data_IF_468987408816
#
_entry.id   IF_468987408816
#
_cell.length_a   1.000
_cell.length_b   1.000
_cell.length_c   1.000
_cell.angle_alpha   90.00
_cell.angle_beta   90.00
_cell.angle_gamma   90.00
#
_symmetry.space_group_name_H-M   'P 1'
#
loop_
_entity.id
_entity.type
_entity.pdbx_description
1 polymer ?
#
# COMPACT_ATOMS: atom_id res chain seq x y z
N UNK A 1 15.63 -11.67 -5.42
CA UNK A 1 16.70 -10.66 -4.58
C UNK A 1 17.34 -9.49 -5.50
N UNK A 2 17.34 -8.53 -5.19
CA UNK A 2 17.99 -7.40 -6.58
C UNK A 2 19.23 -7.55 -6.00
N UNK A 3 20.21 -7.42 -7.17
CA UNK A 3 21.67 -7.58 -6.46
C UNK A 3 22.06 -6.05 -7.48
N UNK A 4 21.33 -5.43 -8.09
CA UNK A 4 21.93 -4.16 -8.44
C UNK A 4 22.02 -2.66 -7.74
N UNK A 5 23.05 -2.95 -7.06
CA UNK A 5 23.04 -1.45 -6.14
C UNK A 5 22.61 -0.14 -6.65
N UNK A 6 21.64 0.84 -5.88
CA UNK A 6 21.51 1.86 -6.31
C UNK A 6 23.09 2.67 -6.77
N UNK A 7 23.18 3.24 -7.70
CA UNK A 7 24.19 4.11 -7.73
C UNK A 7 23.67 5.84 -7.55
N UNK A 8 22.34 6.27 -7.44
CA UNK A 8 22.04 7.70 -7.60
C UNK A 8 20.98 7.55 -6.93
N UNK A 9 20.46 8.77 -6.02
CA UNK A 9 19.33 9.04 -5.66
C UNK A 9 18.42 9.03 -7.10
N UNK A 10 16.71 8.53 -6.11
CA UNK A 10 16.03 8.84 -7.26
C UNK A 10 14.98 9.10 -6.56
N UNK A 11 14.08 10.56 -7.13
CA UNK A 11 13.04 11.17 -6.53
C UNK A 11 12.09 10.45 -7.72
N UNK A 12 10.80 10.53 -6.57
CA UNK A 12 9.69 10.41 -7.53
C UNK A 12 8.89 11.01 -7.09
N UNK A 13 7.36 11.60 -6.96
CA UNK A 13 6.23 12.55 -6.72
C UNK A 13 4.80 11.25 -6.96
N UNK A 14 4.89 10.86 -5.34
CA UNK A 14 3.55 10.12 -5.82
C UNK A 14 2.09 10.62 -6.30
N UNK A 15 1.97 11.83 -6.11
CA UNK A 15 0.53 12.40 -6.37
C UNK A 15 0.73 12.71 -7.39
N UNK A 16 1.79 13.26 -8.17
CA UNK A 16 2.04 13.45 -9.92
C UNK A 16 2.05 12.02 -10.59
N UNK A 17 2.18 10.59 -9.98
CA UNK A 17 2.31 9.63 -10.94
C UNK A 17 0.45 9.27 -10.83
N UNK A 18 -0.23 9.31 -9.67
CA UNK A 18 -1.05 8.84 -9.24
C UNK A 18 -2.11 9.69 -10.43
N UNK A 19 -1.95 11.39 -10.44
CA UNK A 19 -2.86 11.96 -11.50
C UNK A 19 -3.13 11.10 -12.89
N UNK A 20 -2.13 10.16 -13.07
CA UNK A 20 -2.71 9.53 -14.58
C UNK A 20 -2.99 8.04 -14.47
N UNK A 21 -3.24 7.75 -13.21
CA UNK A 21 -4.01 6.82 -13.20
C UNK A 21 -5.37 6.47 -13.67
N UNK A 22 -6.01 5.90 -14.21
CA UNK A 22 -7.65 5.26 -14.83
C UNK A 22 -8.12 4.03 -14.29
N UNK A 23 -6.96 3.35 -13.96
CA UNK A 23 -8.03 2.36 -13.36
C UNK A 23 -8.35 2.11 -12.25
N UNK A 24 -9.19 1.31 -12.12
CA UNK A 24 -10.17 1.27 -10.61
C UNK A 24 -9.38 1.07 -9.62
N UNK A 25 -8.31 -0.31 -10.17
CA UNK A 25 -7.12 -0.26 -8.55
C UNK A 25 -5.81 -0.52 -9.91
N UNK A 26 -4.73 0.17 -8.98
CA UNK A 26 -3.13 -0.04 -9.15
C UNK A 26 -2.45 0.11 -8.71
N UNK A 27 -1.62 -1.03 -8.35
CA UNK A 27 -0.65 -1.25 -7.66
C UNK A 27 0.77 -1.03 -8.11
N UNK A 28 1.76 -0.19 -8.12
CA UNK A 28 3.11 -0.27 -8.69
C UNK A 28 4.08 0.38 -7.55
N UNK A 29 5.09 -0.43 -7.94
CA UNK A 29 6.25 0.01 -6.98
C UNK A 29 7.30 1.26 -7.16
N UNK A 30 7.14 1.75 -6.45
CA UNK A 30 8.07 3.16 -6.48
C UNK A 30 9.77 3.17 -6.40
N UNK A 31 10.12 2.31 -5.42
CA UNK A 31 11.29 2.28 -5.17
C UNK A 31 11.82 1.14 -4.04
N UNK A 32 12.87 0.63 -3.84
CA UNK A 32 13.10 -0.26 -2.94
C UNK A 32 14.45 0.38 -1.57
N UNK A 33 13.92 -0.32 -0.41
CA UNK A 33 14.85 -0.25 0.52
C UNK A 33 15.48 -1.06 0.97
N UNK A 34 16.63 -1.62 0.76
CA UNK A 34 17.51 -3.00 0.92
C UNK A 34 16.16 -3.71 0.81
N UNK A 35 15.72 -5.19 1.04
CA UNK A 35 14.72 -5.67 1.26
C UNK A 35 13.60 -5.38 1.07
N UNK A 36 13.13 -4.54 1.59
CA UNK A 36 11.80 -3.83 0.84
C UNK A 36 12.03 -2.84 -0.11
N UNK A 37 9.77 -2.44 -0.06
CA UNK A 37 9.95 -1.61 -1.14
C UNK A 37 8.79 -0.91 -0.74
N UNK A 38 8.62 0.38 -1.26
CA UNK A 38 7.77 1.28 -1.31
C UNK A 38 7.00 1.27 -2.76
N UNK A 39 5.53 1.13 -2.20
CA UNK A 39 4.72 0.67 -3.43
C UNK A 39 3.35 2.23 -3.08
N UNK A 40 2.83 2.48 -4.20
CA UNK A 40 1.82 2.96 -4.24
C UNK A 40 0.48 2.48 -5.18
N UNK A 41 -0.65 2.36 -4.07
CA UNK A 41 -2.02 1.87 -4.75
C UNK A 41 -2.96 3.37 -4.75
N UNK A 42 -3.33 3.31 -5.78
CA UNK A 42 -4.62 4.01 -6.22
C UNK A 42 -5.55 3.51 -6.74
N UNK A 43 -6.90 3.32 -5.58
CA UNK A 43 -8.06 2.61 -5.52
C UNK A 43 -9.23 3.36 -6.01
N UNK A 44 -10.16 3.31 -6.83
CA UNK A 44 -11.61 3.67 -6.51
C UNK A 44 -12.35 2.45 -5.90
N UNK A 45 -12.16 1.23 -5.45
CA UNK A 45 -12.88 0.01 -5.51
C UNK A 45 -12.09 -0.78 -4.34
N UNK A 46 -12.74 -1.58 -3.74
CA UNK A 46 -12.36 -2.33 -2.56
C UNK A 46 -11.33 -3.59 -2.77
N UNK A 47 -9.99 -3.63 -1.69
CA UNK A 47 -9.41 -5.11 -1.78
C UNK A 47 -9.68 -5.74 -0.66
N UNK A 48 -9.85 -7.10 -1.54
CA UNK A 48 -10.25 -8.02 -0.46
C UNK A 48 -9.34 -8.23 0.73
N UNK A 49 -10.55 -9.41 1.78
CA UNK A 49 -9.88 -9.80 2.64
C UNK A 49 -8.20 -10.99 2.15
N UNK A 50 -7.50 -10.24 2.82
CA UNK A 50 -6.28 -10.87 2.80
C UNK A 50 -5.30 -10.54 3.92
N UNK A 51 -4.35 -11.23 3.83
CA UNK A 51 -3.10 -11.15 4.97
C UNK A 51 -1.78 -11.45 4.24
N UNK A 52 -0.83 -10.92 4.99
CA UNK A 52 0.96 -11.00 4.49
C UNK A 52 1.71 -11.89 5.65
N UNK A 53 1.64 -13.60 5.53
CA UNK A 53 2.02 -13.60 6.68
C UNK A 53 3.50 -13.59 7.07
N UNK A 54 4.49 -13.42 5.54
CA UNK A 54 5.98 -13.07 5.71
C UNK A 54 6.29 -11.60 5.90
N UNK A 55 5.30 -10.46 6.43
CA UNK A 55 5.84 -9.08 6.48
C UNK A 55 4.43 -8.31 6.84
N UNK A 56 5.22 -7.27 7.70
CA UNK A 56 4.80 -6.54 8.38
C UNK A 56 4.07 -5.11 6.88
N UNK A 57 2.88 -4.37 7.05
CA UNK A 57 2.68 -3.20 6.44
C UNK A 57 2.40 -2.31 6.69
N UNK A 58 3.18 -1.33 6.51
CA UNK A 58 3.03 0.19 6.45
C UNK A 58 2.01 0.98 5.61
N UNK A 59 1.16 1.58 6.06
CA UNK A 59 0.20 2.04 5.12
C UNK A 59 -0.04 3.71 5.54
N UNK A 60 0.75 4.42 4.45
CA UNK A 60 0.74 5.97 4.30
C UNK A 60 -0.13 7.03 3.96
N UNK A 61 -0.89 7.43 3.38
CA UNK A 61 -2.10 8.00 3.26
C UNK A 61 -1.37 9.28 2.42
N UNK A 62 -1.84 9.61 1.10
CA UNK A 62 -1.48 10.88 0.60
C UNK A 62 -2.08 11.58 -0.16
N UNK A 63 -3.30 11.08 -1.07
CA UNK A 63 -4.79 11.70 -1.39
C UNK A 63 -5.79 10.44 -0.84
N UNK A 64 -6.55 11.39 -0.31
CA UNK A 64 -8.31 10.63 -0.28
C UNK A 64 -7.94 9.74 1.07
N UNK A 65 -8.78 9.43 1.64
CA UNK A 65 -8.60 8.59 3.00
C UNK A 65 -9.24 7.00 2.59
N UNK A 66 -8.40 6.06 3.33
CA UNK A 66 -8.12 4.77 3.13
C UNK A 66 -8.90 4.30 4.50
N UNK A 67 -9.96 3.10 3.88
CA UNK A 67 -10.37 2.83 5.14
C UNK A 67 -9.42 1.09 5.25
N UNK A 68 -8.76 1.05 6.67
CA UNK A 68 -8.37 -0.25 6.66
C UNK A 68 -9.45 -0.87 7.61
N UNK A 69 -10.02 -2.25 7.18
CA UNK A 69 -11.17 -3.28 7.87
C UNK A 69 -10.02 -4.08 8.49
N UNK A 70 -10.56 -4.02 9.83
CA UNK A 70 -10.11 -5.32 10.84
C UNK A 70 -11.12 -6.75 11.02
N UNK A 71 -10.62 -7.96 12.06
CA UNK A 71 -12.19 -8.18 12.14
C UNK A 71 -13.01 -7.58 12.98
N UNK A 72 -12.16 -6.64 14.15
CA UNK A 72 -12.79 -6.07 15.50
C UNK A 72 -13.30 -4.87 15.20
N UNK A 73 -12.78 -3.94 14.30
CA UNK A 73 -12.57 -2.90 13.51
C UNK A 73 -12.31 -1.97 12.41
N UNK A 74 -12.20 -0.32 12.31
CA UNK A 74 -11.61 -0.18 11.15
C UNK A 74 -11.42 1.21 12.06
N UNK A 75 -9.88 1.44 10.86
CA UNK A 75 -8.94 2.66 11.00
C UNK A 75 -9.22 3.17 9.88
N UNK A 76 -9.23 4.59 9.86
CA UNK A 76 -8.96 5.78 8.80
C UNK A 76 -7.66 6.20 8.32
N UNK A 77 -7.10 6.01 7.18
CA UNK A 77 -5.70 6.63 6.99
C UNK A 77 -6.05 7.46 6.04
N UNK A 78 -5.94 9.25 6.72
CA UNK A 78 -5.56 10.17 6.12
C UNK A 78 -4.84 10.92 5.15
N UNK A 79 -4.30 11.05 4.74
CA UNK A 79 -3.09 12.29 4.17
C UNK A 79 -1.74 12.62 5.21
N UNK A 80 -0.87 11.92 5.31
CA UNK A 80 0.04 12.34 5.81
C UNK A 80 -0.54 11.22 7.18
N UNK A 81 -0.63 11.02 7.72
CA UNK A 81 -0.93 10.10 8.55
C UNK A 81 -0.47 8.10 8.33
N UNK A 82 -0.22 7.15 9.58
CA UNK A 82 0.35 5.90 8.90
C UNK A 82 -0.16 4.78 9.79
N UNK A 83 -0.03 3.79 9.46
CA UNK A 83 -0.55 2.64 10.09
C UNK A 83 0.20 1.90 9.77
N UNK A 84 1.03 0.66 10.60
CA UNK A 84 1.55 -0.87 10.45
C UNK A 84 0.74 -1.67 11.24
N UNK A 85 0.42 -2.66 9.67
CA UNK A 85 -0.62 -3.64 10.25
C UNK A 85 0.72 -5.34 10.14
N UNK A 86 0.64 -5.96 11.49
CA UNK A 86 1.48 -6.97 11.49
C UNK A 86 1.26 -7.97 10.90
N UNK A 87 2.53 -8.76 10.42
CA UNK A 87 2.60 -9.76 9.69
C UNK A 87 1.35 -10.93 9.86
N UNK A 88 0.77 -11.19 9.23
CA UNK A 88 -0.69 -12.24 9.18
C UNK A 88 -1.78 -11.82 9.59
N UNK A 89 -2.16 -10.62 9.84
CA UNK A 89 -3.28 -9.95 10.04
C UNK A 89 -4.68 -9.97 9.17
N UNK A 90 -5.01 -10.45 9.28
CA UNK A 90 -6.38 -10.42 8.16
C UNK A 90 -6.93 -8.95 8.02
N UNK A 91 -6.89 -8.47 6.89
CA UNK A 91 -7.65 -7.21 6.70
C UNK A 91 -7.85 -6.65 5.26
N UNK A 92 -8.83 -5.88 5.05
CA UNK A 92 -9.19 -5.63 3.70
C UNK A 92 -9.14 -4.16 4.08
N UNK A 93 -9.47 -3.41 2.43
CA UNK A 93 -8.88 -1.91 2.53
C UNK A 93 -9.88 -1.60 1.56
N UNK A 94 -10.48 -0.05 1.82
CA UNK A 94 -10.86 0.26 0.38
C UNK A 94 -11.14 2.27 0.60
N UNK A 95 -11.62 2.96 -0.16
CA UNK A 95 -11.43 4.62 -0.40
C UNK A 95 -12.90 4.81 0.36
N UNK A 96 -12.55 5.32 1.44
CA UNK A 96 -13.40 6.32 2.25
C UNK A 96 -14.41 7.35 1.56
N UNK A 97 -14.27 7.82 0.42
CA UNK A 97 -14.93 8.36 -0.36
C UNK A 97 -14.91 7.67 -2.27
N UNK A 98 -14.30 8.25 -3.27
CA UNK A 98 -14.48 8.27 -4.72
C UNK A 98 -13.41 7.23 -5.19
N UNK A 99 -12.21 8.17 -4.42
CA UNK A 99 -10.62 7.41 -4.45
C UNK A 99 -9.88 7.88 -3.79
N UNK A 100 -9.00 6.63 -3.47
CA UNK A 100 -7.82 7.27 -2.63
C UNK A 100 -6.36 6.77 -2.86
N UNK A 101 -5.55 7.31 -2.67
CA UNK A 101 -4.06 7.10 -3.07
C UNK A 101 -3.13 7.11 -1.57
N UNK A 102 -2.59 6.05 -1.64
CA UNK A 102 -1.95 5.47 -0.24
C UNK A 102 -0.07 4.91 -0.77
N UNK A 103 0.31 5.11 0.36
CA UNK A 103 2.04 4.07 -0.33
C UNK A 103 1.81 3.18 0.54
N UNK A 104 2.43 1.78 -0.02
CA UNK A 104 2.64 0.74 1.68
C UNK A 104 4.08 0.61 1.16
N UNK A 105 4.59 -0.05 2.56
CA UNK A 105 6.21 -0.51 2.70
C UNK A 105 5.96 -1.65 3.07
N UNK A 106 6.97 -2.78 2.58
CA UNK A 106 6.78 -3.97 3.06
C UNK A 106 7.54 -4.71 2.17
N UNK A 107 8.05 -6.08 2.78
CA UNK A 107 9.18 -6.81 2.02
C UNK A 107 8.86 -7.15 0.64
N UNK A 108 10.00 -6.68 -0.48
CA UNK A 108 9.99 -7.36 -1.46
C UNK A 108 9.47 -8.79 -1.83
N UNK A 109 7.98 -9.41 -2.25
CA UNK A 109 7.53 -10.51 -2.81
C UNK A 109 7.41 -10.75 -1.54
N UNK A 110 6.37 -9.86 -1.02
CA UNK A 110 5.68 -10.25 0.40
C UNK A 110 4.73 -11.43 -0.21
N UNK A 111 4.11 -12.64 0.19
CA UNK A 111 2.94 -13.40 -0.03
C UNK A 111 1.98 -12.50 0.58
N UNK A 112 0.67 -12.45 -0.66
CA UNK A 112 -0.20 -12.40 -0.27
C UNK A 112 -1.28 -13.76 -0.40
N UNK A 113 -2.06 -13.78 1.08
CA UNK A 113 -2.93 -14.76 0.81
C UNK A 113 -4.94 -14.60 0.67
N UNK A 114 -5.28 -14.68 -0.10
CA UNK A 114 -6.96 -14.04 -0.30
C UNK A 114 -7.74 -15.33 0.89
N UNK A 115 -8.70 -14.50 1.71
CA UNK A 115 -9.68 -15.75 2.26
C UNK A 115 -11.21 -15.06 1.56
N UNK A 116 -11.41 -16.46 1.73
CA UNK A 116 -12.76 -16.45 0.87
C UNK A 116 -14.06 -16.30 1.86
#
# INVERSE_FOLDING_TARGET
MNDRPQTSPSLVDPLSLSRVVTERYRNVSLGEVNDHEIRMSVMTEPFGWHRHPDSDETFIGVDGELIIEFADREVVVKPGTLVTVPAGTLHRTRPAGKRSVNLTFERIGAETVFEE
#
